data_IF_537099049945
#
_entry.id   IF_537099049945
#
_cell.length_a   1.000
_cell.length_b   1.000
_cell.length_c   1.000
_cell.angle_alpha   90.00
_cell.angle_beta   90.00
_cell.angle_gamma   90.00
#
_symmetry.space_group_name_H-M   'P 1'
#
loop_
_entity.id
_entity.type
_entity.pdbx_description
1 polymer ?
#
# COMPACT_ATOMS: atom_id res chain seq x y z
N UNK A 1 53.75 -2.50 -5.14
CA UNK A 1 52.63 -1.91 -5.89
C UNK A 1 51.52 -2.63 -5.32
N UNK A 2 50.87 -1.43 -4.16
CA UNK A 2 49.55 -1.38 -3.67
C UNK A 2 48.71 -1.58 -4.33
N UNK A 3 47.87 -2.77 -4.35
CA UNK A 3 46.63 -3.00 -5.56
C UNK A 3 45.08 -2.24 -4.17
N UNK A 4 45.30 -1.19 -4.41
CA UNK A 4 44.12 -0.42 -3.54
C UNK A 4 42.78 -0.60 -4.23
N UNK A 5 42.09 -2.15 -3.91
CA UNK A 5 40.89 -2.31 -4.45
C UNK A 5 39.95 -1.71 -3.76
N UNK A 6 38.98 -0.68 -4.84
CA UNK A 6 38.12 0.28 -4.22
C UNK A 6 37.09 -0.82 -3.01
N UNK A 7 36.83 -0.44 -2.16
CA UNK A 7 36.13 -0.99 -0.96
C UNK A 7 34.70 -0.70 -1.48
N UNK A 8 33.70 -1.09 -1.58
CA UNK A 8 31.59 -0.72 -2.00
C UNK A 8 31.35 -1.05 -0.67
N UNK A 9 30.82 0.40 0.24
CA UNK A 9 30.37 0.35 0.99
C UNK A 9 28.66 0.74 0.85
N UNK A 10 27.89 -0.08 1.48
CA UNK A 10 26.15 0.30 1.31
C UNK A 10 25.85 -0.13 2.93
N UNK A 11 24.97 1.19 3.60
CA UNK A 11 24.53 1.61 4.62
C UNK A 11 26.25 0.76 6.06
N UNK A 12 26.51 1.80 5.54
CA UNK A 12 27.95 1.46 6.85
C UNK A 12 28.65 0.05 6.88
N UNK A 13 28.38 -1.01 6.04
CA UNK A 13 28.89 -2.38 6.26
C UNK A 13 29.75 -2.47 4.55
N UNK A 14 31.01 -2.82 4.15
CA UNK A 14 31.76 -3.09 3.29
C UNK A 14 30.74 -4.69 2.67
N UNK A 15 30.61 -3.88 1.23
CA UNK A 15 30.12 -5.28 0.39
C UNK A 15 30.65 -5.15 -0.57
N UNK A 16 30.47 -7.23 -1.53
CA UNK A 16 30.84 -6.71 -2.82
C UNK A 16 30.58 -5.26 -3.75
N UNK A 17 31.38 -5.53 -4.91
CA UNK A 17 30.49 -4.49 -6.05
C UNK A 17 29.37 -4.93 -6.82
N UNK A 18 29.16 -6.06 -6.65
CA UNK A 18 27.62 -6.77 -7.20
C UNK A 18 27.12 -6.32 -6.48
N UNK A 19 27.09 -6.64 -4.98
CA UNK A 19 26.02 -5.74 -3.93
C UNK A 19 25.38 -4.62 -3.84
N UNK A 20 26.56 -3.45 -4.26
CA UNK A 20 26.40 -2.36 -4.53
C UNK A 20 25.72 -2.62 -5.21
N UNK A 21 26.01 -2.53 -6.65
CA UNK A 21 25.35 -2.04 -7.67
C UNK A 21 23.87 -2.46 -7.93
N UNK A 22 23.78 -3.94 -7.53
CA UNK A 22 22.32 -4.21 -7.60
C UNK A 22 21.51 -3.22 -6.61
N UNK A 23 22.07 -2.89 -5.05
CA UNK A 23 21.50 -1.63 -4.15
C UNK A 23 21.10 -0.70 -4.82
N UNK A 24 21.78 0.28 -5.62
CA UNK A 24 21.83 1.14 -6.53
C UNK A 24 20.56 1.04 -7.69
N UNK A 25 20.78 -0.38 -8.18
CA UNK A 25 19.89 -0.69 -9.76
C UNK A 25 18.11 -0.37 -8.63
N UNK A 26 18.19 -1.13 -7.40
CA UNK A 26 17.19 -0.95 -6.41
C UNK A 26 16.49 -0.01 -6.16
N UNK A 27 17.44 1.31 -5.80
CA UNK A 27 17.08 2.14 -5.41
C UNK A 27 16.11 2.76 -6.11
N UNK A 28 17.22 2.95 -7.72
CA UNK A 28 17.05 3.95 -8.85
C UNK A 28 15.31 3.00 -9.29
N UNK A 29 15.26 2.26 -9.40
CA UNK A 29 13.53 1.52 -9.59
C UNK A 29 12.90 1.70 -8.55
N UNK A 30 13.01 1.87 -7.01
CA UNK A 30 11.97 3.05 -6.65
C UNK A 30 11.90 4.25 -6.42
N UNK A 31 12.51 4.81 -6.98
CA UNK A 31 12.75 6.41 -7.81
C UNK A 31 11.29 6.87 -8.75
N UNK A 32 11.68 5.71 -9.52
CA UNK A 32 10.78 5.95 -11.08
C UNK A 32 9.71 5.50 -11.01
N UNK A 33 9.51 4.38 -9.80
CA UNK A 33 8.20 3.61 -9.61
C UNK A 33 7.54 4.71 -8.92
N UNK A 34 8.22 5.57 -7.93
CA UNK A 34 7.42 6.59 -6.94
C UNK A 34 6.72 7.24 -8.31
N UNK A 35 7.64 8.19 -9.19
CA UNK A 35 7.52 8.94 -10.07
C UNK A 35 6.05 8.78 -11.07
N UNK A 36 6.53 7.75 -11.28
CA UNK A 36 5.46 7.13 -12.66
C UNK A 36 4.04 6.89 -11.23
N UNK A 37 3.79 6.65 -10.37
CA UNK A 37 2.65 7.30 -9.52
C UNK A 37 2.34 8.04 -9.20
N UNK A 38 3.33 8.94 -8.64
CA UNK A 38 2.85 10.75 -8.72
C UNK A 38 2.48 10.98 -10.27
N UNK A 39 2.60 10.90 -11.18
CA UNK A 39 2.29 11.01 -12.49
C UNK A 39 0.80 10.91 -12.75
N UNK A 40 0.55 9.20 -12.89
CA UNK A 40 -0.79 8.43 -12.64
C UNK A 40 -2.03 9.52 -11.51
N UNK A 41 -1.38 9.85 -10.27
CA UNK A 41 -2.21 10.81 -9.61
C UNK A 41 -2.56 11.64 -10.35
N UNK A 42 -1.85 12.75 -10.76
CA UNK A 42 -2.10 13.62 -11.10
C UNK A 42 -2.87 14.10 -12.39
N UNK A 43 -2.73 12.67 -13.29
CA UNK A 43 -3.52 12.60 -14.31
C UNK A 43 -5.06 12.70 -13.92
N UNK A 44 -5.03 11.89 -12.63
CA UNK A 44 -6.61 11.64 -12.30
C UNK A 44 -7.06 12.71 -11.53
N UNK A 45 -6.15 13.55 -11.29
CA UNK A 45 -6.78 14.64 -10.25
C UNK A 45 -7.46 15.75 -11.39
N UNK A 46 -6.48 16.08 -12.60
CA UNK A 46 -7.08 16.89 -13.63
C UNK A 46 -7.90 16.41 -14.55
N UNK A 47 -8.14 15.10 -14.68
CA UNK A 47 -9.55 14.20 -14.86
C UNK A 47 -10.46 15.37 -14.36
N UNK A 48 -10.83 14.95 -12.68
CA UNK A 48 -11.44 15.47 -11.68
C UNK A 48 -11.89 17.21 -11.60
N UNK A 49 -11.35 18.06 -12.32
CA UNK A 49 -11.42 19.18 -12.68
C UNK A 49 -12.61 19.24 -13.18
N UNK A 50 -12.79 18.61 -14.48
CA UNK A 50 -13.87 18.91 -16.03
C UNK A 50 -14.66 18.03 -16.21
N UNK A 51 -14.90 17.77 -15.29
CA UNK A 51 -16.97 17.01 -15.42
C UNK A 51 -17.93 17.02 -14.05
N UNK A 52 -18.56 17.64 -14.69
CA UNK A 52 -19.99 17.01 -14.13
C UNK A 52 -20.69 16.43 -15.35
N UNK A 53 -20.83 14.88 -15.09
CA UNK A 53 -21.38 13.64 -15.31
C UNK A 53 -20.94 12.83 -15.18
N UNK A 54 -21.56 11.87 -14.48
CA UNK A 54 -21.40 10.80 -13.65
C UNK A 54 -20.99 9.37 -14.74
N UNK A 55 -19.53 9.39 -14.38
CA UNK A 55 -18.89 8.65 -15.58
C UNK A 55 -19.41 7.39 -15.01
N UNK A 56 -19.88 5.86 -15.53
CA UNK A 56 -19.85 4.68 -15.12
C UNK A 56 -18.87 4.16 -15.49
N UNK A 57 -18.13 4.31 -14.38
CA UNK A 57 -16.95 3.42 -14.06
C UNK A 57 -16.84 1.58 -14.17
N UNK A 58 -17.30 1.21 -15.45
CA UNK A 58 -17.11 -0.31 -15.63
C UNK A 58 -15.43 -0.68 -16.00
N UNK A 59 -14.83 -0.63 -15.08
CA UNK A 59 -13.44 -1.12 -14.96
C UNK A 59 -13.43 -1.99 -13.79
N UNK A 60 -14.21 -3.56 -14.15
CA UNK A 60 -14.11 -5.04 -13.23
C UNK A 60 -12.33 -4.93 -14.07
N UNK A 61 -11.43 -4.50 -13.71
CA UNK A 61 -10.15 -5.58 -13.36
C UNK A 61 -9.94 -6.62 -12.44
N UNK A 62 -10.86 -7.49 -13.06
CA UNK A 62 -10.49 -8.81 -12.34
C UNK A 62 -9.78 -8.94 -11.24
N UNK A 63 -9.99 -8.28 -10.11
CA UNK A 63 -8.96 -8.92 -8.59
C UNK A 63 -8.51 -10.01 -8.94
N UNK A 64 -7.49 -10.52 -9.45
CA UNK A 64 -6.59 -11.37 -9.35
C UNK A 64 -6.70 -11.94 -7.59
N UNK A 65 -7.35 -12.98 -6.56
CA UNK A 65 -7.56 -13.28 -5.65
C UNK A 65 -5.45 -13.27 -4.61
N UNK A 66 -5.51 -12.69 -4.77
CA UNK A 66 -3.18 -12.55 -4.32
C UNK A 66 -3.84 -13.29 -2.78
N UNK A 67 -3.91 -14.78 -2.43
CA UNK A 67 -3.99 -15.61 -1.59
C UNK A 67 -2.33 -15.19 -0.78
N UNK A 68 -2.76 -14.72 0.41
CA UNK A 68 -1.79 -14.21 1.61
C UNK A 68 -1.87 -14.07 2.85
N UNK A 69 -1.20 -14.28 4.08
CA UNK A 69 -1.65 -13.84 5.25
C UNK A 69 -1.05 -12.36 5.80
N UNK A 70 -1.81 -11.49 6.13
CA UNK A 70 -1.46 -10.49 6.68
C UNK A 70 -0.56 -10.41 7.78
N UNK A 71 0.62 -9.41 8.45
CA UNK A 71 1.00 -9.39 9.30
C UNK A 71 0.30 -8.39 9.81
N UNK A 72 0.08 -7.99 10.80
CA UNK A 72 -0.77 -6.91 11.81
C UNK A 72 -0.29 -6.85 12.84
N UNK A 73 -0.18 -5.86 13.33
CA UNK A 73 -0.44 -5.39 14.89
C UNK A 73 -1.44 -5.35 15.77
N UNK A 74 -1.98 -6.64 16.50
CA UNK A 74 -3.02 -6.87 17.16
C UNK A 74 -3.82 -5.99 17.84
N UNK A 75 -2.72 -5.35 18.95
CA UNK A 75 -2.91 -4.12 19.99
C UNK A 75 -3.78 -3.15 19.28
N UNK A 76 -3.26 -2.44 18.00
CA UNK A 76 -3.46 -1.41 17.15
C UNK A 76 -4.81 -1.97 16.29
N UNK A 77 -4.70 -2.77 15.60
CA UNK A 77 -5.93 -3.47 15.16
C UNK A 77 -7.45 -3.64 15.93
N UNK A 78 -6.99 -4.28 17.00
CA UNK A 78 -8.12 -4.06 18.15
C UNK A 78 -8.62 -2.59 19.09
N UNK A 79 -7.78 -2.35 18.36
CA UNK A 79 -8.27 -0.12 19.00
C UNK A 79 -9.27 -0.06 17.57
N UNK A 80 -9.10 -0.35 17.01
CA UNK A 80 -9.84 0.24 15.07
C UNK A 80 -10.85 -0.84 15.14
N UNK A 81 -11.15 -1.62 15.88
CA UNK A 81 -12.36 -2.86 15.75
C UNK A 81 -13.85 -2.19 16.33
N UNK A 82 -14.06 -0.98 16.58
CA UNK A 82 -14.83 -0.60 17.01
C UNK A 82 -15.83 0.39 16.80
N UNK A 83 -17.63 0.02 16.58
CA UNK A 83 -18.17 0.76 15.61
C UNK A 83 -18.19 2.31 16.14
N UNK A 84 -17.76 3.52 15.35
CA UNK A 84 -17.77 4.74 15.29
C UNK A 84 -19.20 5.16 16.13
N UNK A 85 -20.53 4.57 15.63
CA UNK A 85 -21.92 4.92 16.09
C UNK A 85 -22.07 4.29 17.26
N UNK A 86 -22.77 3.18 17.74
CA UNK A 86 -22.95 2.20 18.41
C UNK A 86 -21.86 2.05 19.40
N UNK A 87 -20.79 1.78 19.52
CA UNK A 87 -19.67 1.35 19.81
C UNK A 87 -19.52 -0.27 20.35
N UNK A 88 -20.30 -0.73 19.76
CA UNK A 88 -19.93 -2.07 19.42
C UNK A 88 -19.07 -2.71 18.93
N UNK A 89 -18.17 -3.70 19.47
CA UNK A 89 -17.03 -4.46 19.03
C UNK A 89 -17.09 -5.01 17.23
N UNK A 90 -16.39 -4.33 16.57
CA UNK A 90 -16.39 -5.17 14.75
C UNK A 90 -15.99 -6.77 15.07
N UNK A 91 -16.28 -7.29 13.74
CA UNK A 91 -16.30 -8.63 13.66
C UNK A 91 -15.80 -8.62 12.36
N UNK A 92 -14.41 -9.16 11.75
CA UNK A 92 -13.64 -9.70 10.78
C UNK A 92 -14.95 -10.57 9.98
N UNK A 93 -15.58 -11.30 10.35
CA UNK A 93 -16.67 -11.75 9.08
C UNK A 93 -17.96 -11.01 8.79
N UNK A 94 -17.63 -9.48 8.89
CA UNK A 94 -18.65 -8.64 8.54
C UNK A 94 -17.71 -7.17 7.74
N UNK A 95 -16.57 -7.77 7.17
CA UNK A 95 -15.88 -7.12 6.44
C UNK A 95 -16.32 -7.25 5.13
N UNK A 96 -16.05 -6.19 4.23
CA UNK A 96 -17.14 -6.03 3.15
C UNK A 96 -16.28 -6.00 2.19
N UNK A 97 -15.08 -4.83 2.10
CA UNK A 97 -14.50 -4.87 1.47
C UNK A 97 -12.89 -4.60 1.77
N UNK A 98 -11.68 -4.97 0.98
CA UNK A 98 -10.39 -4.23 1.60
C UNK A 98 -10.07 -3.43 0.36
N UNK A 99 -9.20 -2.02 0.88
CA UNK A 99 -8.73 -0.98 0.19
C UNK A 99 -7.29 -1.41 0.21
N UNK A 100 -5.88 -1.76 -0.37
CA UNK A 100 -4.79 -1.95 -0.34
C UNK A 100 -4.02 -0.51 -0.72
N UNK A 101 -3.44 0.04 -0.19
CA UNK A 101 -2.46 0.85 -0.32
C UNK A 101 -1.10 0.71 0.24
N UNK A 102 -0.39 0.89 -1.04
CA UNK A 102 0.97 -0.16 -0.92
C UNK A 102 1.23 -1.58 0.16
N UNK A 103 1.65 -1.34 1.35
CA UNK A 103 1.80 -2.67 2.59
C UNK A 103 0.34 -2.23 3.45
N UNK A 104 0.03 -1.24 3.02
CA UNK A 104 -1.06 -1.04 4.24
C UNK A 104 -2.54 -1.81 3.62
N UNK A 105 -3.36 -1.87 4.43
CA UNK A 105 -4.99 -2.43 4.03
C UNK A 105 -5.81 -1.44 4.40
N UNK A 106 -7.08 -1.35 4.07
CA UNK A 106 -8.03 -0.24 4.75
C UNK A 106 -8.89 -1.29 4.83
N UNK A 107 -9.77 -1.97 5.81
CA UNK A 107 -10.94 -2.99 5.59
C UNK A 107 -12.07 -1.83 5.96
N UNK A 108 -13.13 -2.19 5.52
CA UNK A 108 -14.91 -1.64 5.40
C UNK A 108 -15.14 -2.31 6.03
N UNK A 109 -15.76 -2.47 7.04
CA UNK A 109 -16.80 -3.25 8.06
C UNK A 109 -18.22 -2.78 8.30
N UNK A 110 -19.03 -3.89 8.27
CA UNK A 110 -19.99 -3.50 8.59
C UNK A 110 -20.30 -3.72 10.32
N UNK A 111 -20.87 -2.73 10.72
CA UNK A 111 -21.85 -3.15 12.57
C UNK A 111 -22.61 -3.75 12.62
N UNK A 112 -22.34 -5.50 12.67
CA UNK A 112 -23.23 -6.46 12.96
C UNK A 112 -24.85 -5.73 13.40
N UNK A 113 -24.76 -4.74 14.48
CA UNK A 113 -25.75 -4.51 15.33
C UNK A 113 -26.88 -3.43 14.84
N UNK A 114 -25.72 -1.88 14.76
CA UNK A 114 -26.23 -0.79 13.81
C UNK A 114 -26.27 -0.65 12.50
N UNK A 115 -25.75 -1.71 11.80
CA UNK A 115 -25.26 -1.96 10.06
C UNK A 115 -24.67 -0.71 9.52
N UNK A 116 -23.99 0.24 10.15
CA UNK A 116 -23.18 1.22 9.67
C UNK A 116 -21.74 1.15 8.83
N UNK A 117 -21.58 1.12 7.98
CA UNK A 117 -20.56 0.66 7.67
C UNK A 117 -18.87 1.54 8.14
N UNK A 118 -17.92 1.02 8.75
CA UNK A 118 -17.34 1.79 9.33
C UNK A 118 -16.02 1.21 8.50
#
# INVERSE_FOLDING_TARGET
>A
MSNSGKSYRWKGRIVSKKVYLQRMKQTQLGHELRDLSKKRKLDESVVRENLEEPVHYHNVEESQILEGYRIVNLKFLGQQLWCTSCKETLSFDYVESERRIGLASVLLGRCHKCLIIN
#
